data_IF_063285356993
#
_entry.id   IF_063285356993
#
_cell.length_a   1.000
_cell.length_b   1.000
_cell.length_c   1.000
_cell.angle_alpha   90.00
_cell.angle_beta   90.00
_cell.angle_gamma   90.00
#
_symmetry.space_group_name_H-M   'P 1'
#
loop_
_entity.id
_entity.type
_entity.pdbx_description
1 polymer ?
#
# COMPACT_ATOMS: atom_id res chain seq x y z
N UNK A 1 16.50 5.31 -20.76
CA UNK A 1 15.57 5.73 -19.78
C UNK A 1 16.02 6.33 -18.89
N UNK A 2 15.57 7.38 -18.75
CA UNK A 2 16.18 8.50 -17.19
C UNK A 2 15.50 8.05 -16.20
N UNK A 3 14.27 7.47 -15.89
CA UNK A 3 13.34 7.08 -15.13
C UNK A 3 13.22 5.63 -14.86
N UNK A 4 13.05 4.65 -14.40
CA UNK A 4 12.14 3.47 -14.11
C UNK A 4 11.44 3.69 -13.09
N UNK A 5 10.01 3.75 -12.91
CA UNK A 5 9.18 3.01 -11.77
C UNK A 5 8.52 1.77 -12.27
N UNK A 6 8.88 1.14 -10.73
CA UNK A 6 8.48 -0.74 -11.16
C UNK A 6 7.18 -0.77 -10.08
N UNK A 7 5.94 -1.36 -10.64
CA UNK A 7 4.73 -1.50 -9.80
C UNK A 7 4.75 -3.14 -10.09
N UNK A 8 5.14 -4.14 -11.39
CA UNK A 8 4.54 -5.42 -11.80
C UNK A 8 5.02 -5.94 -10.54
N UNK A 9 4.16 -6.94 -9.80
CA UNK A 9 4.63 -8.10 -9.10
C UNK A 9 3.14 -8.90 -9.64
N UNK A 10 3.80 -10.43 -9.20
CA UNK A 10 2.43 -11.47 -8.96
C UNK A 10 1.90 -11.29 -7.60
N UNK A 11 0.48 -11.49 -8.07
CA UNK A 11 0.20 -10.70 -6.33
C UNK A 11 -0.36 -12.42 -5.85
N UNK A 12 -0.70 -12.12 -4.65
CA UNK A 12 -0.66 -13.54 -3.35
C UNK A 12 -1.30 -14.67 -3.56
N UNK A 13 -2.28 -14.34 -4.32
CA UNK A 13 -3.82 -14.90 -4.99
C UNK A 13 -3.32 -16.43 -6.28
N UNK A 14 -2.48 -15.68 -7.09
CA UNK A 14 -1.25 -16.86 -7.99
C UNK A 14 -0.78 -17.99 -7.09
N UNK A 15 -0.24 -17.15 -5.67
CA UNK A 15 0.22 -18.41 -5.10
C UNK A 15 -1.07 -19.79 -4.63
N UNK A 16 -2.63 -19.29 -4.57
CA UNK A 16 -3.14 -20.21 -4.10
C UNK A 16 -3.48 -20.95 -5.20
N UNK A 17 -4.01 -20.56 -6.19
CA UNK A 17 -3.81 -21.00 -7.97
C UNK A 17 -3.21 -21.73 -8.43
N UNK A 18 -1.82 -21.09 -8.38
CA UNK A 18 -0.82 -22.46 -9.26
C UNK A 18 0.10 -22.61 -8.46
N UNK A 19 0.18 -22.44 -7.20
CA UNK A 19 1.36 -22.68 -5.99
C UNK A 19 2.45 -22.07 -5.59
N UNK A 20 2.99 -22.01 -4.56
CA UNK A 20 4.21 -21.25 -3.87
C UNK A 20 5.15 -21.63 -4.45
N UNK A 21 5.55 -22.67 -5.36
CA UNK A 21 7.21 -22.16 -6.39
C UNK A 21 6.86 -21.56 -7.33
N UNK A 22 5.52 -21.71 -7.96
CA UNK A 22 5.42 -21.08 -8.92
C UNK A 22 5.47 -19.58 -8.99
N UNK A 23 4.65 -19.12 -8.37
CA UNK A 23 4.93 -18.13 -7.92
C UNK A 23 5.64 -17.06 -6.97
N UNK A 24 7.13 -17.96 -6.79
CA UNK A 24 8.28 -17.14 -6.23
C UNK A 24 9.07 -17.32 -7.50
N UNK A 25 8.85 -17.99 -8.90
CA UNK A 25 9.76 -18.27 -10.00
C UNK A 25 9.22 -17.29 -11.00
N UNK A 26 7.70 -16.77 -11.07
CA UNK A 26 7.19 -15.89 -11.42
C UNK A 26 7.73 -14.26 -11.10
N UNK A 27 7.75 -14.43 -9.71
CA UNK A 27 8.76 -12.50 -9.19
C UNK A 27 9.85 -12.48 -9.32
N UNK A 28 10.47 -14.03 -8.97
CA UNK A 28 12.29 -13.67 -9.18
C UNK A 28 11.82 -13.62 -10.87
N UNK A 29 11.67 -13.69 -11.94
CA UNK A 29 11.47 -13.68 -13.25
C UNK A 29 11.48 -12.25 -13.64
N UNK A 30 10.19 -11.35 -12.87
CA UNK A 30 10.43 -10.50 -12.89
C UNK A 30 11.52 -9.35 -12.28
N UNK A 31 11.94 -9.79 -11.10
CA UNK A 31 12.76 -8.98 -10.79
C UNK A 31 14.25 -9.10 -11.65
N UNK A 32 14.12 -10.01 -11.69
CA UNK A 32 15.48 -10.30 -12.78
C UNK A 32 15.35 -9.96 -14.54
N UNK A 33 14.07 -9.03 -15.33
CA UNK A 33 14.34 -8.27 -15.94
C UNK A 33 14.21 -6.87 -15.63
N UNK A 34 13.76 -6.59 -14.16
CA UNK A 34 14.14 -4.89 -13.94
C UNK A 34 15.85 -4.65 -13.25
N UNK A 35 16.44 -5.87 -12.98
CA UNK A 35 17.67 -5.84 -12.70
C UNK A 35 18.64 -5.53 -14.44
N UNK A 36 18.15 -6.56 -15.39
CA UNK A 36 18.70 -6.09 -16.81
C UNK A 36 18.42 -5.27 -16.87
N UNK A 37 17.23 -4.59 -17.50
CA UNK A 37 16.98 -3.10 -17.75
C UNK A 37 17.85 -2.26 -16.99
N UNK A 38 17.91 -2.29 -15.74
CA UNK A 38 18.78 -1.29 -15.06
C UNK A 38 20.53 -1.91 -15.12
N UNK A 39 20.80 -2.56 -15.05
CA UNK A 39 22.14 -2.48 -16.08
C UNK A 39 22.27 -2.30 -17.50
N UNK A 40 21.48 -2.39 -18.82
CA UNK A 40 21.69 -2.40 -19.67
C UNK A 40 21.43 -0.73 -20.09
N UNK A 41 20.57 0.02 -19.40
CA UNK A 41 20.26 1.32 -19.25
C UNK A 41 20.47 2.10 -18.97
N UNK A 42 20.93 1.94 -17.72
CA UNK A 42 21.24 2.76 -16.27
C UNK A 42 20.79 3.88 -16.10
N UNK A 43 19.40 3.56 -15.73
CA UNK A 43 18.55 5.00 -15.08
C UNK A 43 18.75 5.93 -14.02
N UNK A 44 18.78 6.89 -14.43
CA UNK A 44 18.79 8.24 -13.49
C UNK A 44 18.53 8.10 -11.80
N UNK A 45 17.49 7.04 -12.35
CA UNK A 45 16.20 7.14 -10.87
C UNK A 45 15.65 5.84 -11.21
N UNK A 46 15.29 5.02 -9.69
CA UNK A 46 14.68 3.94 -9.98
C UNK A 46 13.55 4.49 -8.49
N UNK A 47 12.31 4.32 -9.24
CA UNK A 47 11.52 3.83 -8.03
C UNK A 47 10.52 2.65 -7.99
N UNK A 48 10.33 2.14 -7.08
CA UNK A 48 9.82 0.70 -6.67
C UNK A 48 8.62 0.77 -5.25
N UNK A 49 8.26 0.13 -5.84
CA UNK A 49 6.85 -0.02 -4.84
C UNK A 49 6.58 -1.53 -4.09
N UNK A 50 7.82 -1.66 -2.58
CA UNK A 50 8.13 -2.75 -2.09
C UNK A 50 6.16 -3.09 -1.13
N UNK A 51 6.39 -3.31 0.10
CA UNK A 51 5.30 -3.58 0.62
C UNK A 51 5.59 -3.67 2.24
N UNK A 52 4.59 -2.90 2.79
CA UNK A 52 4.45 -3.14 4.24
C UNK A 52 4.94 -4.69 4.99
N UNK A 53 4.91 -5.51 3.90
CA UNK A 53 5.24 -7.29 4.04
C UNK A 53 6.97 -7.59 4.39
N UNK A 54 7.25 -6.68 3.73
CA UNK A 54 8.80 -6.56 3.63
C UNK A 54 9.34 -6.17 5.17
N UNK A 55 9.09 -5.12 5.46
CA UNK A 55 8.93 -4.53 7.14
C UNK A 55 8.98 -5.68 8.27
N UNK A 56 7.12 -6.35 7.98
CA UNK A 56 7.23 -7.14 8.73
C UNK A 56 8.21 -8.40 8.77
N UNK A 57 8.54 -8.86 7.50
CA UNK A 57 9.48 -9.71 7.44
C UNK A 57 11.01 -9.76 8.18
N UNK A 58 11.67 -8.13 8.14
CA UNK A 58 12.70 -8.01 8.70
C UNK A 58 12.46 -7.69 9.87
N UNK A 59 11.42 -7.31 10.86
CA UNK A 59 10.65 -7.18 11.88
C UNK A 59 10.63 -8.51 13.03
N UNK A 60 10.81 -9.67 12.42
CA UNK A 60 10.51 -11.44 12.82
C UNK A 60 12.18 -11.88 12.21
N UNK A 61 13.29 -11.09 12.10
CA UNK A 61 14.78 -11.28 12.20
C UNK A 61 15.19 -12.62 11.38
N UNK A 62 14.26 -12.75 10.26
CA UNK A 62 15.17 -13.40 9.12
C UNK A 62 14.09 -13.72 8.07
N UNK A 63 14.45 -14.56 6.97
CA UNK A 63 13.60 -14.53 5.89
C UNK A 63 13.22 -15.96 5.49
N UNK A 64 12.14 -15.76 5.84
CA UNK A 64 11.23 -17.56 5.81
C UNK A 64 10.95 -17.15 4.63
N UNK A 65 10.96 -17.92 3.05
CA UNK A 65 10.52 -18.01 1.71
C UNK A 65 9.33 -19.34 1.78
N UNK A 66 9.33 -20.26 3.21
CA UNK A 66 8.26 -21.35 2.76
C UNK A 66 7.16 -20.10 3.84
N UNK A 67 7.70 -19.90 4.96
CA UNK A 67 6.41 -19.35 5.43
C UNK A 67 5.88 -18.08 4.76
N UNK A 68 6.68 -17.29 4.71
CA UNK A 68 6.45 -16.04 3.68
C UNK A 68 7.02 -15.35 2.49
N UNK A 69 6.64 -16.08 1.20
CA UNK A 69 7.11 -15.84 0.41
C UNK A 69 6.93 -14.28 -0.04
N UNK A 70 6.13 -14.10 0.37
CA UNK A 70 6.02 -12.66 -0.02
C UNK A 70 6.42 -11.86 0.42
N UNK A 71 6.80 -11.67 1.67
CA UNK A 71 7.60 -10.67 2.76
C UNK A 71 9.05 -11.05 2.48
N UNK A 72 9.29 -12.38 2.23
CA UNK A 72 10.71 -12.28 2.34
C UNK A 72 11.27 -12.10 0.68
N UNK A 73 10.39 -12.19 -0.46
CA UNK A 73 10.63 -11.95 -1.89
C UNK A 73 10.75 -10.39 -2.33
N UNK A 74 9.84 -9.62 -1.34
CA UNK A 74 9.58 -8.06 -1.29
C UNK A 74 11.35 -7.35 -0.54
N UNK A 75 11.66 -8.36 0.28
CA UNK A 75 13.03 -7.69 1.09
C UNK A 75 13.86 -7.96 -0.25
N UNK A 76 14.52 -9.03 -0.24
CA UNK A 76 15.14 -9.47 -1.30
C UNK A 76 15.38 -8.66 -2.95
N UNK A 77 14.06 -7.99 -3.32
CA UNK A 77 13.57 -7.11 -3.95
C UNK A 77 14.06 -5.44 -3.77
N UNK A 78 14.40 -5.32 -2.35
CA UNK A 78 14.41 -3.88 -2.04
C UNK A 78 16.27 -4.06 -2.23
N UNK A 79 16.92 -5.11 -1.60
CA UNK A 79 17.95 -4.68 -1.66
C UNK A 79 18.79 -5.21 -3.13
N UNK A 80 18.22 -5.96 -3.77
CA UNK A 80 18.90 -6.03 -5.07
C UNK A 80 18.39 -4.84 -6.11
N UNK A 81 17.46 -4.31 -6.13
CA UNK A 81 16.83 -3.20 -7.37
C UNK A 81 17.85 -1.73 -6.65
N UNK A 82 18.06 -1.89 -5.30
CA UNK A 82 19.15 -0.55 -4.76
C UNK A 82 20.15 -1.03 -5.32
N UNK A 83 20.91 -1.97 -4.47
CA UNK A 83 22.46 -2.54 -5.15
C UNK A 83 22.68 -2.35 -6.50
N UNK A 84 21.60 -2.83 -7.81
CA UNK A 84 21.46 -2.45 -9.08
C UNK A 84 21.96 -1.11 -9.63
N UNK A 85 20.31 0.06 -9.05
CA UNK A 85 20.36 1.22 -9.47
C UNK A 85 21.92 1.90 -8.75
N UNK A 86 22.75 1.56 -7.33
CA UNK A 86 23.99 2.43 -7.27
C UNK A 86 24.69 2.14 -7.58
N UNK A 87 25.07 0.91 -8.54
CA UNK A 87 26.03 0.49 -9.65
C UNK A 87 26.03 0.80 -10.63
N UNK A 88 25.27 1.56 -11.00
CA UNK A 88 24.41 2.16 -12.05
C UNK A 88 24.56 3.33 -12.05
N UNK A 89 25.46 4.07 -11.07
CA UNK A 89 25.11 5.59 -10.64
C UNK A 89 23.70 6.04 -10.83
N UNK A 90 22.92 5.80 -10.78
CA UNK A 90 21.47 6.13 -10.67
C UNK A 90 21.10 5.96 -8.76
N UNK A 91 19.87 7.15 -8.72
CA UNK A 91 19.32 7.28 -6.90
C UNK A 91 17.96 6.08 -7.69
N UNK A 92 17.58 5.55 -6.18
CA UNK A 92 16.60 4.98 -5.71
C UNK A 92 15.59 5.19 -4.82
N UNK A 93 14.44 5.28 -5.31
CA UNK A 93 13.43 5.38 -4.16
C UNK A 93 12.39 4.21 -3.91
N UNK A 94 12.43 3.61 -2.70
CA UNK A 94 11.30 2.34 -2.33
C UNK A 94 10.68 2.72 -1.29
N UNK A 95 9.42 2.75 -1.52
CA UNK A 95 7.78 3.21 -1.18
C UNK A 95 7.32 1.89 -0.25
N UNK A 96 7.54 1.34 0.73
CA UNK A 96 6.57 0.46 1.48
C UNK A 96 5.57 0.50 1.59
N UNK A 97 4.41 0.20 0.32
CA UNK A 97 2.95 0.36 0.44
C UNK A 97 2.22 -0.34 1.45
N UNK A 98 1.38 -0.30 2.63
CA UNK A 98 0.74 -1.13 2.99
C UNK A 98 -0.78 -1.18 3.02
N UNK A 99 -1.46 -0.35 3.16
CA UNK A 99 -3.16 -0.61 2.49
C UNK A 99 -3.01 0.90 1.43
N UNK A 100 -3.59 0.91 0.33
CA UNK A 100 -4.17 1.67 -0.64
C UNK A 100 -5.63 1.49 -0.89
N UNK A 101 -5.94 2.83 -1.05
CA UNK A 101 -7.16 3.84 -1.28
C UNK A 101 -7.04 4.60 -2.67
N UNK A 102 -8.26 4.95 -3.40
CA UNK A 102 -8.41 5.17 -4.01
C UNK A 102 -9.38 4.65 -5.52
N UNK A 103 -9.93 5.03 -6.70
CA UNK A 103 -10.20 4.56 -7.27
C UNK A 103 -10.21 3.20 -8.40
N UNK A 104 -9.48 3.33 -8.41
CA UNK A 104 -8.03 2.28 -9.37
C UNK A 104 -8.58 0.55 -8.86
N UNK A 105 -8.96 0.39 -7.56
CA UNK A 105 -9.24 -1.04 -7.32
C UNK A 105 -9.98 -1.69 -7.87
N UNK A 106 -9.42 -3.14 -8.47
CA UNK A 106 -9.55 -3.84 -9.30
C UNK A 106 -10.58 -5.05 -8.84
N UNK A 107 -9.98 -5.37 -6.77
CA UNK A 107 -10.44 -6.55 -5.89
C UNK A 107 -11.69 -5.19 -4.76
N UNK A 108 -12.50 -4.96 -4.99
CA UNK A 108 -12.86 -4.45 -3.81
C UNK A 108 -13.08 -5.17 -2.68
N UNK A 109 -13.80 -6.18 -3.15
CA UNK A 109 -14.26 -7.10 -2.01
C UNK A 109 -12.67 -7.45 -0.90
N UNK A 110 -11.80 -7.36 -1.45
CA UNK A 110 -10.18 -7.75 -0.14
C UNK A 110 -10.19 -7.03 0.25
N UNK A 111 -10.36 -5.98 0.40
CA UNK A 111 -9.69 -4.82 1.75
C UNK A 111 -10.76 -4.01 2.34
N UNK A 112 -10.52 -3.66 3.33
CA UNK A 112 -11.54 -3.76 4.37
C UNK A 112 -12.17 -2.26 4.22
N UNK A 113 -11.52 -0.91 3.57
CA UNK A 113 -11.93 0.31 2.75
C UNK A 113 -13.50 -0.25 1.91
N UNK A 114 -12.77 -0.90 1.18
CA UNK A 114 -13.72 -0.89 0.04
C UNK A 114 -14.78 -1.95 0.33
N UNK A 115 -15.01 -3.03 0.98
CA UNK A 115 -15.38 -3.95 1.37
C UNK A 115 -16.47 -3.27 2.37
N UNK A 116 -16.49 -2.53 3.39
CA UNK A 116 -17.31 -1.41 4.32
C UNK A 116 -18.07 -0.63 3.08
N UNK A 117 -17.25 -0.04 2.46
CA UNK A 117 -17.94 0.80 1.42
C UNK A 117 -19.18 0.13 0.73
N UNK A 118 -18.99 -1.01 0.26
CA UNK A 118 -19.72 -1.96 -0.41
C UNK A 118 -20.84 -2.48 0.57
N UNK A 119 -20.72 -2.64 1.43
CA UNK A 119 -22.14 -3.29 2.81
C UNK A 119 -22.71 -2.17 3.10
N UNK A 120 -22.01 -0.47 2.90
CA UNK A 120 -22.95 0.25 3.44
C UNK A 120 -23.37 0.96 2.04
N UNK A 121 -23.25 1.16 1.32
CA UNK A 121 -23.79 1.30 -0.19
C UNK A 121 -25.09 0.31 -0.16
N UNK A 122 -24.79 -0.97 0.12
CA UNK A 122 -26.19 -2.10 -0.24
C UNK A 122 -27.42 -1.72 1.41
N UNK A 123 -26.90 -1.01 2.18
CA UNK A 123 -28.00 -0.50 3.55
C UNK A 123 -28.42 -1.79 4.06
N UNK A 124 -27.47 -2.70 4.17
CA UNK A 124 -27.38 -3.80 5.59
C UNK A 124 -26.29 -3.55 6.66
N UNK A 125 -26.26 -4.02 7.65
CA UNK A 125 -25.72 -4.02 8.54
C UNK A 125 -24.20 -4.11 8.40
N UNK A 126 -23.19 -3.32 8.19
CA UNK A 126 -21.65 -3.41 8.51
C UNK A 126 -21.58 -4.54 9.57
N UNK A 127 -20.22 -5.82 8.84
CA UNK A 127 -20.45 -7.16 9.79
C UNK A 127 -19.04 -7.21 9.85
N UNK A 128 -18.12 -6.73 10.40
CA UNK A 128 -16.50 -6.46 11.04
C UNK A 128 -16.28 -7.99 11.38
N UNK A 129 -15.79 -8.86 11.19
CA UNK A 129 -15.73 -10.22 11.57
C UNK A 129 -14.55 -10.21 12.07
N UNK A 130 -13.81 -9.70 12.50
CA UNK A 130 -12.61 -9.27 13.84
C UNK A 130 -12.67 -9.27 15.20
N UNK A 131 -12.62 -10.30 15.74
CA UNK A 131 -12.89 -10.11 17.11
C UNK A 131 -12.17 -9.38 18.01
N UNK A 132 -11.10 -8.27 17.37
CA UNK A 132 -9.88 -7.81 18.06
C UNK A 132 -9.74 -6.40 17.54
N UNK A 133 -9.33 -5.91 18.14
CA UNK A 133 -8.53 -4.03 17.52
C UNK A 133 -7.93 -4.60 16.42
N UNK A 134 -8.22 -4.26 14.78
CA UNK A 134 -7.47 -4.37 13.48
C UNK A 134 -7.36 -2.62 13.24
N UNK A 135 -5.85 -2.09 13.20
CA UNK A 135 -5.25 -1.11 13.02
C UNK A 135 -4.80 -1.12 11.52
N UNK A 136 -4.99 -0.21 10.71
CA UNK A 136 -4.52 0.11 9.51
C UNK A 136 -3.94 1.84 9.39
N UNK A 137 -3.61 1.54 7.67
CA UNK A 137 -2.80 2.70 7.49
C UNK A 137 -2.90 3.39 5.95
N UNK A 138 -3.56 3.99 5.41
CA UNK A 138 -4.02 4.02 3.94
C UNK A 138 -3.30 5.09 3.21
N UNK A 139 -3.46 4.72 2.20
CA UNK A 139 -2.83 6.28 1.21
C UNK A 139 -3.46 6.01 -0.29
N UNK A 140 -3.78 7.34 -0.75
CA UNK A 140 -4.29 7.03 -2.00
C UNK A 140 -3.46 6.90 -3.37
N UNK A 141 -3.69 6.11 -4.23
CA UNK A 141 -3.32 5.86 -5.20
C UNK A 141 -2.56 6.72 -6.03
N UNK A 142 -3.26 7.67 -6.30
CA UNK A 142 -2.70 8.73 -6.67
C UNK A 142 -1.44 9.22 -6.12
N UNK A 143 -1.88 9.70 -4.72
CA UNK A 143 -0.37 10.61 -4.13
C UNK A 143 0.90 9.88 -4.02
N UNK A 144 0.80 8.16 -4.11
CA UNK A 144 1.89 7.50 -3.69
C UNK A 144 2.62 8.03 -5.35
N UNK A 145 1.85 7.50 -6.36
CA UNK A 145 2.33 7.68 -8.05
C UNK A 145 2.83 9.21 -7.65
N UNK A 146 2.32 10.20 -7.67
CA UNK A 146 2.06 11.67 -7.41
C UNK A 146 3.77 11.69 -6.90
N UNK A 147 3.82 11.24 -5.31
CA UNK A 147 5.05 11.41 -4.80
C UNK A 147 6.35 10.65 -5.43
N UNK A 148 6.14 9.41 -5.86
CA UNK A 148 7.14 8.85 -6.55
C UNK A 148 7.74 9.27 -8.29
N UNK A 149 6.87 10.12 -8.99
CA UNK A 149 6.86 10.66 -10.14
C UNK A 149 7.98 12.22 -9.48
N UNK A 150 7.30 12.74 -8.76
CA UNK A 150 7.91 13.80 -8.22
C UNK A 150 9.24 13.74 -7.50
N UNK A 151 9.36 12.47 -7.08
CA UNK A 151 10.99 12.40 -6.18
C UNK A 151 12.14 12.05 -7.51
N UNK A 152 11.31 11.11 -9.07
CA UNK A 152 11.56 10.96 -9.86
C UNK A 152 12.65 12.31 -10.72
N UNK A 153 11.65 13.45 -10.17
CA UNK A 153 12.02 14.62 -11.26
C UNK A 153 12.87 15.38 -10.21
N UNK A 154 12.51 15.71 -8.97
CA UNK A 154 13.74 16.05 -8.29
C UNK A 154 15.39 15.80 -8.07
N UNK A 155 15.90 16.37 -8.90
CA UNK A 155 17.22 16.17 -8.95
C UNK A 155 18.27 16.48 -7.94
N UNK A 156 17.90 17.16 -6.47
CA UNK A 156 18.33 17.28 -5.35
C UNK A 156 17.94 16.75 -4.35
N UNK A 157 17.54 15.62 -5.02
CA UNK A 157 17.06 14.50 -3.41
C UNK A 157 18.08 13.54 -3.16
N UNK A 158 17.78 12.75 -2.14
CA UNK A 158 19.10 11.96 -1.68
C UNK A 158 19.26 10.80 -2.80
N UNK A 159 20.79 10.08 -2.54
CA UNK A 159 20.78 8.91 -3.65
C UNK A 159 20.31 7.94 -3.27
N UNK A 160 19.36 7.40 -2.00
CA UNK A 160 18.93 6.11 -1.52
C UNK A 160 17.69 6.33 -0.45
N UNK A 161 16.37 6.11 -0.69
CA UNK A 161 15.63 6.87 -0.08
C UNK A 161 14.55 5.45 0.16
N UNK A 162 14.01 5.45 1.36
CA UNK A 162 13.40 4.30 1.63
C UNK A 162 12.32 4.69 2.27
N UNK A 163 10.80 4.66 2.56
CA UNK A 163 10.02 5.29 3.17
C UNK A 163 8.90 4.14 3.33
N UNK A 164 7.50 4.32 4.59
CA UNK A 164 6.76 3.47 4.60
C UNK A 164 5.31 4.50 4.42
N UNK A 165 4.36 4.34 3.56
CA UNK A 165 3.45 4.83 3.53
C UNK A 165 2.31 4.45 4.69
N UNK A 166 2.47 4.44 5.80
CA UNK A 166 1.96 4.94 7.10
C UNK A 166 1.56 5.90 7.12
N UNK A 167 0.81 6.49 6.44
CA UNK A 167 0.27 7.59 6.54
C UNK A 167 0.08 8.20 7.90
N UNK A 168 -0.65 9.58 8.26
CA UNK A 168 -0.36 10.39 9.43
C UNK A 168 -2.17 9.77 9.44
N UNK A 169 -2.33 8.81 8.82
CA UNK A 169 -4.01 8.19 8.69
C UNK A 169 -3.68 6.86 8.93
N UNK A 170 -3.68 6.34 10.52
CA UNK A 170 -3.88 5.07 10.95
C UNK A 170 -5.75 4.88 11.68
N UNK A 171 -6.31 4.39 11.02
CA UNK A 171 -7.57 4.21 11.73
C UNK A 171 -7.67 2.82 12.11
N UNK A 172 -8.67 2.62 13.16
CA UNK A 172 -9.13 1.03 13.74
C UNK A 172 -10.12 1.31 12.36
N UNK A 173 -10.59 -0.36 12.68
CA UNK A 173 -11.46 -0.53 11.57
C UNK A 173 -13.23 -0.76 11.82
N UNK A 174 -13.20 -0.42 13.14
CA UNK A 174 -14.22 0.23 13.69
C UNK A 174 -14.81 1.84 13.49
N UNK A 175 -13.76 2.51 13.85
CA UNK A 175 -13.96 3.55 13.62
C UNK A 175 -13.85 4.15 11.70
N UNK A 176 -13.11 3.44 11.03
CA UNK A 176 -13.26 3.43 9.82
C UNK A 176 -14.24 2.96 9.40
N UNK A 177 -15.73 2.17 9.89
CA UNK A 177 -16.54 1.67 9.42
C UNK A 177 -17.62 3.02 9.61
N UNK A 178 -17.40 3.79 10.99
CA UNK A 178 -18.01 5.23 11.28
C UNK A 178 -17.46 6.15 10.20
N UNK A 179 -16.63 6.47 10.01
CA UNK A 179 -16.14 7.48 9.19
C UNK A 179 -16.55 7.24 7.69
N UNK A 180 -16.41 5.74 6.70
CA UNK A 180 -17.23 5.47 5.78
C UNK A 180 -19.11 5.85 5.51
N UNK A 181 -19.96 5.33 6.55
CA UNK A 181 -20.79 5.69 7.17
C UNK A 181 -21.28 7.39 6.83
N UNK A 182 -20.57 8.24 7.81
CA UNK A 182 -20.51 9.41 7.84
C UNK A 182 -20.12 10.25 6.38
N UNK A 183 -18.98 9.74 5.51
CA UNK A 183 -18.83 9.92 4.16
C UNK A 183 -19.58 9.64 2.83
N UNK A 184 -20.49 8.48 3.26
CA UNK A 184 -21.77 8.16 2.20
C UNK A 184 -23.14 8.69 2.41
N UNK A 185 -23.29 9.49 4.01
CA UNK A 185 -24.32 9.83 4.28
C UNK A 185 -25.52 8.97 4.76
N UNK A 186 -25.08 7.79 5.56
CA UNK A 186 -25.50 6.70 5.66
C UNK A 186 -24.98 6.04 7.33
N UNK A 187 -25.92 6.98 8.23
CA UNK A 187 -25.67 7.21 9.79
C UNK A 187 -26.59 5.62 10.40
N UNK A 188 -27.65 5.78 9.48
CA UNK A 188 -28.95 4.66 9.60
C UNK A 188 -28.21 3.53 9.56
N UNK A 189 -27.07 2.86 8.76
CA UNK A 189 -26.15 1.45 8.63
C UNK A 189 -25.94 1.03 9.95
N UNK A 190 -26.11 0.51 10.40
CA UNK A 190 -25.48 -0.50 12.20
C UNK A 190 -24.19 -1.10 11.38
N UNK A 191 -23.43 -1.40 12.66
CA UNK A 191 -22.20 -1.34 12.50
C UNK A 191 -22.34 -3.03 13.74
N UNK A 192 -22.18 -4.22 12.84
CA UNK A 192 -22.41 -4.95 14.04
C UNK A 192 -20.84 -6.12 14.36
N UNK A 193 -20.31 -5.84 15.40
CA UNK A 193 -19.20 -6.02 15.85
C UNK A 193 -18.97 -6.56 17.41
N UNK A 194 -18.33 -7.87 17.58
CA UNK A 194 -18.20 -8.30 18.89
C UNK A 194 -16.75 -8.01 19.04
N UNK A 195 -15.81 -6.85 19.64
CA UNK A 195 -14.52 -7.01 20.02
C UNK A 195 -14.22 -7.26 21.46
N UNK A 196 -13.05 -8.02 21.73
CA UNK A 196 -12.81 -8.27 22.66
C UNK A 196 -11.76 -6.60 22.95
N UNK A 197 -11.66 -5.86 23.48
CA UNK A 197 -11.13 -4.69 24.07
C UNK A 197 -9.12 -4.90 24.74
N UNK A 198 -9.81 -6.08 25.31
CA UNK A 198 -8.14 -6.94 25.70
C UNK A 198 -7.65 -7.46 24.98
N UNK A 199 -7.89 -7.72 23.64
CA UNK A 199 -7.12 -8.50 22.77
C UNK A 199 -5.98 -7.90 22.31
N UNK A 200 -5.15 -8.27 21.75
CA UNK A 200 -3.98 -8.00 21.34
C UNK A 200 -4.26 -7.66 19.37
N UNK A 201 -3.96 -5.84 19.74
CA UNK A 201 -3.93 -5.43 18.43
C UNK A 201 -3.14 -5.86 17.01
N UNK A 202 -4.12 -6.23 16.32
CA UNK A 202 -3.97 -6.73 15.05
C UNK A 202 -3.52 -5.00 14.20
N UNK A 203 -2.04 -4.94 13.93
CA UNK A 203 -1.54 -3.78 13.91
C UNK A 203 -1.10 -4.10 12.00
N UNK A 204 -1.12 -3.53 11.03
CA UNK A 204 -0.38 -3.76 9.95
C UNK A 204 -0.20 -1.83 9.55
N UNK A 205 0.65 -1.27 9.95
CA UNK A 205 1.05 0.19 9.86
C UNK A 205 2.26 0.04 9.74
N UNK A 206 2.98 1.24 8.57
CA UNK A 206 4.15 1.90 8.74
C UNK A 206 4.98 2.61 9.83
N UNK A 207 6.24 3.17 9.36
CA UNK A 207 6.49 4.20 10.11
C UNK A 207 5.64 5.24 10.03
N UNK A 208 5.25 6.32 10.69
CA UNK A 208 3.92 7.35 10.40
C UNK A 208 5.19 8.57 10.21
N UNK A 209 4.67 9.61 9.56
CA UNK A 209 5.51 11.04 9.09
C UNK A 209 6.56 10.87 8.15
N UNK A 210 7.11 9.46 7.31
CA UNK A 210 8.41 9.54 6.72
C UNK A 210 7.72 9.83 5.35
N UNK A 211 6.37 9.26 4.50
CA UNK A 211 6.06 9.42 3.32
C UNK A 211 5.24 10.89 3.40
N UNK A 212 4.89 11.43 4.58
CA UNK A 212 4.12 13.17 4.63
C UNK A 212 5.48 13.67 4.51
N UNK A 213 6.59 13.51 4.87
CA UNK A 213 7.71 14.07 5.03
C UNK A 213 7.77 14.41 3.86
N UNK A 214 8.42 13.57 2.76
CA UNK A 214 8.70 13.19 1.57
C UNK A 214 7.61 14.32 0.81
N UNK A 215 6.69 13.61 0.41
CA UNK A 215 5.22 14.23 0.40
C UNK A 215 5.36 15.72 0.10
N UNK A 216 5.63 16.28 1.77
CA UNK A 216 5.86 17.55 2.36
C UNK A 216 7.02 18.48 1.08
N UNK A 217 8.41 17.79 1.28
CA UNK A 217 9.34 18.53 0.84
C UNK A 217 9.34 18.52 -0.62
N UNK A 218 8.21 17.85 -1.29
CA UNK A 218 8.28 17.41 -3.04
C UNK A 218 7.20 18.55 -3.45
N UNK A 219 6.59 19.18 -2.30
CA UNK A 219 5.16 20.02 -2.77
C UNK A 219 4.46 19.44 -3.31
N UNK A 220 3.60 17.65 -3.02
CA UNK A 220 2.94 17.21 -3.06
C UNK A 220 1.70 16.98 -1.54
N UNK A 221 0.62 17.39 -2.23
CA UNK A 221 -0.55 17.39 -1.05
C UNK A 221 -0.84 16.08 -0.88
N UNK A 222 -1.11 15.34 0.68
CA UNK A 222 -1.70 14.68 0.62
C UNK A 222 -3.22 14.09 0.60
N UNK A 223 -4.16 13.42 0.70
CA UNK A 223 -5.73 13.19 0.53
C UNK A 223 -5.75 12.89 2.02
N UNK A 224 -6.73 13.23 3.35
CA UNK A 224 -7.18 13.06 4.52
C UNK A 224 -8.07 11.83 4.18
N UNK A 225 -8.44 11.31 5.17
CA UNK A 225 -9.04 9.65 5.26
C UNK A 225 -10.48 10.11 4.38
N UNK A 226 -11.13 10.90 5.01
CA UNK A 226 -12.15 11.55 4.28
C UNK A 226 -12.41 11.83 2.68
N UNK A 227 -11.51 12.37 2.51
CA UNK A 227 -10.78 12.56 0.49
C UNK A 227 -10.78 10.80 0.16
N UNK A 228 -10.25 9.97 0.77
CA UNK A 228 -9.82 8.60 0.82
C UNK A 228 -10.64 7.73 0.26
N UNK A 229 -11.72 7.48 1.40
CA UNK A 229 -13.32 7.16 1.14
C UNK A 229 -14.09 7.62 0.11
N UNK A 230 -13.90 8.32 -0.50
CA UNK A 230 -14.95 9.52 -1.11
C UNK A 230 -14.50 9.22 -2.50
N UNK A 231 -12.97 8.88 -2.39
CA UNK A 231 -12.40 8.89 -3.75
C UNK A 231 -12.55 7.26 -4.44
N UNK A 232 -12.57 6.72 -3.55
CA UNK A 232 -12.66 5.39 -3.39
C UNK A 232 -13.97 4.41 -3.97
N UNK A 233 -15.09 5.24 -3.12
CA UNK A 233 -16.45 5.19 -3.03
C UNK A 233 -16.69 5.74 -4.46
N UNK A 234 -16.46 6.75 -5.13
CA UNK A 234 -16.49 6.55 -6.45
C UNK A 234 -16.33 6.47 -7.01
N UNK A 235 -14.63 5.72 -7.24
CA UNK A 235 -13.98 4.55 -8.35
C UNK A 235 -15.14 3.06 -7.87
N UNK A 236 -15.69 2.87 -7.06
CA UNK A 236 -16.69 1.97 -6.89
C UNK A 236 -18.54 2.48 -7.65
N UNK A 237 -18.55 2.97 -8.02
CA UNK A 237 -19.74 3.58 -8.63
C UNK A 237 -20.75 4.39 -7.15
N UNK A 238 -20.41 4.35 -6.37
CA UNK A 238 -20.81 4.21 -5.11
C UNK A 238 -21.28 5.48 -4.71
N UNK A 239 -22.56 6.64 -4.60
CA UNK A 239 -22.62 7.78 -4.65
C UNK A 239 -22.30 8.09 -2.77
N UNK A 240 -21.62 9.18 -3.07
CA UNK A 240 -21.04 10.09 -1.62
C UNK A 240 -22.01 11.22 -1.11
N UNK A 241 -21.93 11.64 -0.13
CA UNK A 241 -22.99 12.75 0.26
C UNK A 241 -22.22 14.16 0.00
N UNK A 242 -23.38 14.95 -0.74
CA UNK A 242 -22.92 16.16 -1.15
C UNK A 242 -22.32 17.07 0.61
N UNK A 243 -21.63 17.06 0.84
CA UNK A 243 -20.99 18.45 1.68
C UNK A 243 -21.26 19.79 1.22
N UNK A 244 -22.27 20.17 1.54
CA UNK A 244 -22.49 21.47 0.98
C UNK A 244 -22.21 22.64 2.37
#
# INVERSE_FOLDING_TARGET
ADVLLHFAYVTREFAADQGVEQYVLANLAITGTVLDFIRARRPGFVGYASSGAAAAARARGGLDIAADPYGALKVMDELALRRATADAGGRSLVVRVFNVSGPWLTKPAAFALSDIIGQVHAGGPVRIRAGHPVVRSYVDVEDLVSVMIAAALDRSGASDVQVDTAGDVQVEVGDLADAIRRVLGRPDVAVERQVDPGAQADRYVGMAGQFAALAGDLGIPLRDLDEQIARTAQGMGVPVANHT
#
